data_IF_997490484392
#
_entry.id   IF_997490484392
#
_cell.length_a   1.000
_cell.length_b   1.000
_cell.length_c   1.000
_cell.angle_alpha   90.00
_cell.angle_beta   90.00
_cell.angle_gamma   90.00
#
_symmetry.space_group_name_H-M   'P 1'
#
loop_
_entity.id
_entity.type
_entity.pdbx_description
1 polymer ?
#
# COMPACT_ATOMS: atom_id res chain seq x y z
N UNK A 1 -43.12 26.12 0.32
CA UNK A 1 -41.92 26.50 -0.17
C UNK A 1 -41.23 27.50 0.32
N UNK A 2 -40.06 26.98 1.02
CA UNK A 2 -39.07 27.42 1.50
C UNK A 2 -37.68 27.76 0.28
N UNK A 3 -37.50 29.06 -0.10
CA UNK A 3 -36.82 29.42 -1.50
C UNK A 3 -35.39 29.13 -1.79
N UNK A 4 -35.37 28.67 -2.89
CA UNK A 4 -34.02 28.97 -3.49
C UNK A 4 -33.33 29.84 -2.81
N UNK A 5 -33.22 31.05 -2.46
CA UNK A 5 -32.22 32.04 -1.67
C UNK A 5 -31.71 31.08 -0.46
N UNK A 6 -31.62 30.46 0.15
CA UNK A 6 -31.27 29.61 1.59
C UNK A 6 -30.11 28.82 0.92
N UNK A 7 -29.88 28.36 -0.56
CA UNK A 7 -29.29 27.51 -0.75
C UNK A 7 -27.53 27.64 -0.94
N UNK A 8 -27.16 28.75 -1.08
CA UNK A 8 -25.95 28.93 -0.95
C UNK A 8 -24.94 29.01 0.20
N UNK A 9 -25.75 29.57 0.92
CA UNK A 9 -25.40 29.70 2.35
C UNK A 9 -25.01 28.27 3.27
N UNK A 10 -26.02 27.41 3.26
CA UNK A 10 -25.92 25.67 3.42
C UNK A 10 -24.62 25.31 2.75
N UNK A 11 -24.74 25.25 1.83
CA UNK A 11 -23.40 24.70 0.58
C UNK A 11 -22.33 25.13 1.59
N UNK A 12 -22.04 26.57 1.66
CA UNK A 12 -20.64 26.75 1.80
C UNK A 12 -20.34 26.05 3.17
N UNK A 13 -21.49 25.98 4.42
CA UNK A 13 -21.34 25.35 5.66
C UNK A 13 -20.79 24.00 5.47
N UNK A 14 -21.52 22.90 4.65
CA UNK A 14 -21.66 21.73 4.28
C UNK A 14 -20.51 21.42 3.86
N UNK A 15 -19.53 22.37 3.18
CA UNK A 15 -18.65 22.02 2.13
C UNK A 15 -17.32 22.23 3.30
N UNK A 16 -17.29 23.49 4.21
CA UNK A 16 -16.39 23.73 5.11
C UNK A 16 -16.48 22.33 6.06
N UNK A 17 -17.62 21.83 6.61
CA UNK A 17 -18.18 21.00 7.54
C UNK A 17 -17.10 19.64 6.90
N UNK A 18 -17.54 19.66 5.70
CA UNK A 18 -16.74 18.37 5.08
C UNK A 18 -15.54 18.21 5.41
N UNK A 19 -14.93 19.64 5.17
CA UNK A 19 -13.03 19.80 5.05
C UNK A 19 -12.57 19.29 6.73
N UNK A 20 -13.65 20.13 7.43
CA UNK A 20 -13.27 19.57 8.88
C UNK A 20 -13.29 18.52 9.27
N UNK A 21 -14.01 17.55 8.70
CA UNK A 21 -14.07 16.36 9.26
C UNK A 21 -13.01 15.46 8.04
N UNK A 22 -12.62 16.08 7.25
CA UNK A 22 -11.58 15.36 6.47
C UNK A 22 -12.38 14.48 5.62
N UNK A 23 -13.55 14.92 5.17
CA UNK A 23 -14.12 14.28 4.07
C UNK A 23 -13.94 15.11 2.87
N UNK A 24 -12.63 14.82 1.88
CA UNK A 24 -12.00 15.93 1.25
C UNK A 24 -13.43 15.42 -0.40
N UNK A 25 -13.59 14.50 -0.75
CA UNK A 25 -14.45 14.23 -1.88
C UNK A 25 -15.47 14.56 -1.93
N UNK A 26 -16.32 14.56 -0.62
CA UNK A 26 -17.74 15.42 -0.23
C UNK A 26 -17.56 16.79 -0.74
N UNK A 27 -16.36 17.49 0.09
CA UNK A 27 -16.22 18.57 0.04
C UNK A 27 -15.94 19.16 -1.66
N UNK A 28 -15.53 18.35 -2.32
CA UNK A 28 -14.83 19.03 -4.01
C UNK A 28 -16.20 18.43 -4.59
N UNK A 29 -17.28 17.66 -4.39
CA UNK A 29 -18.16 17.07 -5.16
C UNK A 29 -19.51 17.19 -4.46
N UNK A 30 -19.29 18.08 -3.34
CA UNK A 30 -21.06 18.32 -3.15
C UNK A 30 -21.93 18.90 -4.58
N UNK A 31 -21.96 19.58 -4.80
CA UNK A 31 -22.58 19.83 -5.94
C UNK A 31 -23.07 18.84 -7.30
N UNK A 32 -22.04 17.77 -7.06
CA UNK A 32 -22.59 17.00 -8.04
C UNK A 32 -23.10 15.89 -7.68
N UNK A 33 -22.85 15.70 -6.19
CA UNK A 33 -23.90 14.78 -5.43
C UNK A 33 -25.22 15.19 -4.93
N UNK A 34 -25.53 16.42 -4.64
CA UNK A 34 -26.70 16.97 -4.64
C UNK A 34 -27.91 17.24 -5.92
N UNK A 35 -27.45 17.36 -6.83
CA UNK A 35 -27.59 17.58 -8.78
C UNK A 35 -28.13 15.87 -8.25
N UNK A 36 -27.44 15.14 -8.76
CA UNK A 36 -27.48 13.42 -8.87
C UNK A 36 -28.75 12.88 -8.22
N UNK A 37 -28.60 13.92 -6.91
CA UNK A 37 -29.86 13.10 -5.79
C UNK A 37 -31.20 13.92 -5.83
N UNK A 38 -31.34 14.94 -6.42
CA UNK A 38 -32.28 15.55 -6.87
C UNK A 38 -33.04 14.91 -8.40
N UNK A 39 -31.77 14.56 -9.12
CA UNK A 39 -32.23 13.81 -10.64
C UNK A 39 -33.18 12.66 -10.14
N UNK A 40 -32.75 11.96 -9.46
CA UNK A 40 -32.65 10.89 -8.78
C UNK A 40 -34.07 10.15 -7.94
N UNK A 41 -34.17 11.56 -7.25
CA UNK A 41 -35.48 11.30 -6.07
C UNK A 41 -34.80 10.71 -5.44
N UNK A 42 -33.69 10.69 -4.74
CA UNK A 42 -32.69 9.74 -4.02
C UNK A 42 -34.09 9.70 -2.18
N UNK A 43 -34.20 8.54 -1.39
CA UNK A 43 -34.47 8.96 -0.76
C UNK A 43 -33.13 9.59 0.30
N UNK A 44 -33.85 9.89 1.75
CA UNK A 44 -32.42 10.42 2.47
C UNK A 44 -31.32 9.00 2.95
N UNK A 45 -31.96 8.45 2.82
CA UNK A 45 -30.74 7.06 3.49
C UNK A 45 -30.05 6.62 2.52
N UNK A 46 -30.50 6.77 0.86
CA UNK A 46 -29.66 6.65 0.16
C UNK A 46 -28.64 7.75 -0.48
N UNK A 47 -29.45 9.10 0.10
CA UNK A 47 -28.15 10.10 -0.31
C UNK A 47 -26.88 10.01 0.78
N UNK A 48 -27.13 9.72 2.13
CA UNK A 48 -26.52 9.57 2.84
C UNK A 48 -25.87 8.46 2.78
N UNK A 49 -26.09 7.07 2.22
CA UNK A 49 -25.18 5.82 2.07
C UNK A 49 -24.38 6.24 0.67
N UNK A 50 -24.95 7.00 -0.31
CA UNK A 50 -24.45 7.22 -1.48
C UNK A 50 -23.03 8.44 -1.06
N UNK A 51 -23.01 9.47 -0.24
CA UNK A 51 -21.97 10.54 0.03
C UNK A 51 -21.07 9.27 0.76
N UNK A 52 -21.17 9.05 1.99
CA UNK A 52 -20.24 7.74 2.45
C UNK A 52 -20.04 6.62 2.17
N UNK A 53 -20.30 6.22 1.04
CA UNK A 53 -19.62 4.84 -0.05
C UNK A 53 -18.83 5.82 -0.89
N UNK A 54 -19.23 6.95 -1.25
CA UNK A 54 -17.94 7.89 -2.22
C UNK A 54 -16.81 8.03 -1.73
N UNK A 55 -16.76 8.83 -0.24
CA UNK A 55 -15.80 9.33 0.33
C UNK A 55 -14.86 8.13 0.80
N UNK A 56 -15.32 7.18 1.34
CA UNK A 56 -14.65 5.81 1.42
C UNK A 56 -14.26 4.94 0.49
N UNK A 57 -14.63 5.17 -0.84
CA UNK A 57 -13.75 4.64 -2.03
C UNK A 57 -12.75 5.56 -2.56
N UNK A 58 -12.84 6.71 -2.65
CA UNK A 58 -11.77 7.77 -2.59
C UNK A 58 -10.71 7.60 -1.75
N UNK A 59 -10.89 7.66 -0.73
CA UNK A 59 -10.18 7.23 0.82
C UNK A 59 -9.08 6.19 0.37
N UNK A 60 -9.61 5.24 0.28
CA UNK A 60 -9.45 3.35 -0.54
C UNK A 60 -8.70 4.04 -1.52
N UNK A 61 -9.03 4.17 -2.69
CA UNK A 61 -8.07 4.76 -3.73
C UNK A 61 -6.71 6.18 -3.51
N UNK A 62 -7.03 6.68 -2.67
CA UNK A 62 -5.89 7.60 -2.27
C UNK A 62 -4.82 6.83 -1.46
N UNK A 63 -5.54 6.34 -0.52
CA UNK A 63 -4.59 4.98 0.35
C UNK A 63 -3.68 4.12 -0.36
N UNK A 64 -4.41 3.67 -2.10
CA UNK A 64 -4.02 2.65 -2.02
C UNK A 64 -2.60 3.27 -2.93
N UNK A 65 -2.88 4.27 -3.89
CA UNK A 65 -1.94 5.31 -4.72
C UNK A 65 -0.86 5.32 -4.09
N UNK A 66 -1.18 6.00 -2.57
CA UNK A 66 -0.17 6.62 -1.46
C UNK A 66 0.98 5.06 -1.30
N UNK A 67 0.43 3.85 -1.08
CA UNK A 67 0.82 2.65 -0.44
C UNK A 67 1.89 2.42 -2.15
N UNK A 68 1.09 2.40 -3.58
CA UNK A 68 1.69 2.04 -4.67
C UNK A 68 2.71 2.64 -4.87
N UNK A 69 2.81 4.21 -4.59
CA UNK A 69 4.08 4.99 -5.09
C UNK A 69 5.18 4.93 -3.88
N UNK A 70 4.95 4.33 -3.15
CA UNK A 70 6.31 3.79 -2.10
C UNK A 70 6.72 2.48 -2.14
N UNK A 71 6.17 1.55 -2.80
CA UNK A 71 6.25 -0.06 -2.82
C UNK A 71 7.01 -0.22 -3.53
N UNK A 72 8.54 0.40 -4.58
CA UNK A 72 9.39 0.51 -5.05
C UNK A 72 9.05 -0.57 -6.17
N UNK A 73 8.52 -0.77 -6.78
CA UNK A 73 8.34 -1.58 -7.96
C UNK A 73 8.65 -0.95 -9.10
N UNK A 74 9.07 -1.92 -9.81
CA UNK A 74 9.55 -1.80 -11.53
C UNK A 74 8.43 -1.56 -12.23
N UNK A 75 8.86 -0.93 -13.69
CA UNK A 75 7.80 -0.80 -14.63
C UNK A 75 7.02 -2.15 -14.85
N UNK A 76 7.35 -3.28 -14.77
CA UNK A 76 6.63 -4.71 -15.37
C UNK A 76 7.13 -5.73 -13.69
N UNK A 77 5.46 -5.37 -13.23
CA UNK A 77 5.33 -6.42 -11.83
C UNK A 77 4.05 -7.28 -11.65
N UNK A 78 2.91 -7.72 -13.45
CA UNK A 78 1.93 -7.90 -13.29
C UNK A 78 1.98 -9.43 -13.31
N UNK A 79 1.44 -9.95 -11.92
CA UNK A 79 2.08 -11.31 -12.48
C UNK A 79 0.93 -12.53 -13.13
N UNK A 80 -0.37 -11.33 -13.61
CA UNK A 80 -0.97 -12.17 -14.84
C UNK A 80 -0.42 -12.27 -16.18
N UNK A 81 0.81 -11.35 -15.98
CA UNK A 81 1.15 -11.44 -17.56
C UNK A 81 3.01 -12.67 -17.15
N UNK A 82 2.76 -13.46 -16.02
CA UNK A 82 4.27 -14.39 -15.43
C UNK A 82 3.50 -15.31 -16.86
N UNK A 83 5.12 -16.00 -17.66
CA UNK A 83 5.11 -16.89 -18.96
C UNK A 83 5.14 -18.48 -18.20
N UNK A 84 4.32 -18.99 -17.45
CA UNK A 84 4.53 -20.33 -16.79
C UNK A 84 5.86 -21.14 -17.88
N UNK A 85 5.79 -20.83 -18.97
CA UNK A 85 6.57 -22.01 -20.18
C UNK A 85 7.89 -21.95 -20.25
N UNK A 86 7.89 -20.87 -19.67
CA UNK A 86 9.81 -20.16 -19.89
C UNK A 86 10.78 -20.89 -18.43
N UNK A 87 9.83 -21.34 -17.55
CA UNK A 87 10.49 -21.24 -15.74
C UNK A 87 9.98 -22.83 -15.34
N UNK A 88 10.68 -24.05 -15.11
CA UNK A 88 10.39 -25.21 -14.21
C UNK A 88 10.25 -24.99 -12.40
N UNK A 89 10.51 -23.53 -12.44
CA UNK A 89 10.40 -23.26 -10.87
C UNK A 89 9.16 -23.16 -10.14
N UNK A 90 8.10 -22.72 -10.60
CA UNK A 90 6.53 -22.08 -9.96
C UNK A 90 5.52 -22.77 -10.73
N UNK A 91 4.99 -23.42 -10.59
CA UNK A 91 3.23 -23.75 -11.20
C UNK A 91 2.40 -22.62 -10.89
N UNK A 92 1.30 -22.48 -11.71
CA UNK A 92 0.40 -21.67 -11.79
C UNK A 92 -0.89 -22.09 -10.37
N UNK A 93 -0.86 -23.59 -10.16
CA UNK A 93 -1.28 -23.41 -8.13
C UNK A 93 -0.54 -22.65 -7.05
N UNK A 94 0.95 -23.03 -6.87
CA UNK A 94 1.63 -22.28 -6.53
C UNK A 94 1.70 -20.98 -6.25
N UNK A 95 1.17 -20.29 -7.78
CA UNK A 95 1.01 -19.18 -7.95
C UNK A 95 -0.16 -18.47 -7.13
N UNK A 96 -1.15 -19.33 -7.46
CA UNK A 96 -2.56 -18.66 -7.11
C UNK A 96 -2.56 -18.97 -5.37
N UNK A 97 -1.80 -19.81 -4.64
CA UNK A 97 -1.36 -20.16 -3.22
C UNK A 97 -0.81 -18.94 -2.87
N UNK A 98 0.23 -18.51 -3.56
CA UNK A 98 1.14 -17.21 -3.04
C UNK A 98 0.19 -15.75 -3.05
N UNK A 99 -0.34 -15.65 -4.56
CA UNK A 99 -1.55 -14.38 -4.52
C UNK A 99 -2.08 -14.40 -3.52
N UNK A 100 -2.51 -15.81 -2.83
CA UNK A 100 -3.82 -15.53 -1.71
C UNK A 100 -2.89 -14.32 0.08
N UNK A 101 -2.20 -14.43 -0.11
CA UNK A 101 -1.32 -13.55 0.85
C UNK A 101 -1.25 -14.34 2.74
N UNK A 102 -1.78 -15.85 2.31
CA UNK A 102 -2.05 -15.95 3.90
C UNK A 102 -0.85 -16.31 4.22
N UNK A 103 0.58 -16.80 3.47
CA UNK A 103 1.66 -16.78 4.11
C UNK A 103 2.13 -15.13 5.38
N UNK A 104 1.67 -14.08 4.87
CA UNK A 104 1.82 -13.24 5.46
C UNK A 104 1.35 -12.74 7.05
N UNK A 105 -0.34 -13.38 6.75
CA UNK A 105 -0.75 -13.35 7.76
C UNK A 105 -0.16 -14.34 8.78
N UNK A 106 0.31 -15.56 8.78
CA UNK A 106 0.65 -16.33 8.97
C UNK A 106 2.58 -16.11 9.36
N UNK A 107 2.99 -15.00 9.15
CA UNK A 107 4.49 -14.12 9.42
C UNK A 107 5.31 -15.54 8.70
N UNK A 108 5.20 -15.94 7.97
CA UNK A 108 6.11 -16.75 7.11
C UNK A 108 7.19 -15.82 5.90
N UNK A 109 8.17 -16.17 6.20
CA UNK A 109 8.90 -15.77 4.88
C UNK A 109 9.07 -16.67 3.73
N UNK A 110 9.14 -16.02 2.34
CA UNK A 110 9.31 -16.62 1.66
C UNK A 110 10.61 -16.38 0.63
N UNK A 111 11.54 -17.35 0.50
CA UNK A 111 12.88 -17.56 -0.62
C UNK A 111 12.52 -18.06 -1.62
N UNK A 112 13.40 -16.70 -2.82
CA UNK A 112 12.78 -16.64 -3.96
C UNK A 112 14.27 -17.50 -4.54
N UNK A 113 14.67 -18.49 -4.96
CA UNK A 113 15.53 -18.97 -5.33
C UNK A 113 16.08 -19.63 -6.62
N UNK A 114 16.87 -19.53 -7.53
CA UNK A 114 17.16 -19.92 -9.07
C UNK A 114 18.42 -18.80 -9.67
N UNK A 115 18.71 -19.09 -11.21
CA UNK A 115 18.98 -18.59 -11.67
C UNK A 115 18.77 -17.33 -12.52
N UNK A 116 19.98 -16.75 -12.66
CA UNK A 116 19.34 -15.37 -12.95
C UNK A 116 18.66 -15.57 -13.83
N UNK A 117 17.81 -14.22 -14.52
CA UNK A 117 17.11 -14.46 -15.49
C UNK A 117 15.64 -15.39 -15.19
N UNK A 118 15.41 -16.01 -13.67
CA UNK A 118 14.20 -17.18 -13.72
C UNK A 118 12.81 -16.25 -13.20
N UNK A 119 13.04 -14.65 -13.41
CA UNK A 119 11.69 -14.41 -13.13
C UNK A 119 11.25 -13.99 -11.50
N UNK A 120 12.43 -14.40 -10.84
CA UNK A 120 12.48 -13.78 -9.16
C UNK A 120 12.46 -12.60 -8.64
N UNK A 121 12.56 -11.48 -9.35
CA UNK A 121 12.37 -10.08 -9.12
C UNK A 121 10.83 -9.92 -9.73
N UNK A 122 10.64 -10.60 -10.60
CA UNK A 122 8.93 -10.47 -11.07
C UNK A 122 8.03 -11.06 -9.86
N UNK A 123 8.37 -12.12 -9.93
CA UNK A 123 7.34 -12.58 -8.78
C UNK A 123 7.73 -11.66 -8.07
N UNK A 124 8.46 -11.58 -7.32
CA UNK A 124 8.57 -10.58 -5.76
C UNK A 124 7.70 -9.50 -5.90
N UNK A 125 8.28 -8.63 -6.92
CA UNK A 125 7.45 -7.43 -7.44
C UNK A 125 6.18 -7.82 -7.35
N UNK A 126 5.55 -8.43 -8.45
CA UNK A 126 4.23 -8.90 -8.05
C UNK A 126 3.36 -9.39 -6.89
N UNK A 127 4.05 -9.87 -5.87
CA UNK A 127 3.24 -10.12 -4.38
C UNK A 127 3.60 -9.27 -4.33
N UNK A 128 4.22 -8.68 -4.00
CA UNK A 128 4.34 -6.40 -3.17
C UNK A 128 3.15 -6.00 -3.80
N UNK A 129 2.95 -6.06 -5.22
CA UNK A 129 1.62 -5.30 -6.01
C UNK A 129 0.67 -5.88 -4.93
N UNK A 130 0.39 -7.21 -5.51
CA UNK A 130 -0.68 -8.16 -4.82
C UNK A 130 -0.91 -7.49 -3.38
N UNK A 131 0.06 -6.97 -2.43
CA UNK A 131 -0.31 -6.85 -1.13
C UNK A 131 -0.52 -5.27 -0.54
N UNK A 132 0.04 -4.57 -1.54
CA UNK A 132 -0.26 -3.11 -1.64
C UNK A 132 -2.08 -3.05 -2.17
N UNK A 133 -2.51 -3.97 -3.19
CA UNK A 133 -4.22 -4.03 -3.17
C UNK A 133 -4.79 -4.60 -2.33
N UNK A 134 -4.01 -5.36 -1.61
CA UNK A 134 -4.96 -5.95 -0.69
C UNK A 134 -4.92 -5.06 0.94
N UNK A 135 -3.91 -3.75 0.81
CA UNK A 135 -4.11 -3.08 1.94
C UNK A 135 -2.89 -2.88 3.22
N UNK A 136 -2.04 -3.83 2.25
CA UNK A 136 -0.47 -3.95 3.30
C UNK A 136 0.22 -2.82 3.12
N UNK A 137 1.18 -2.34 3.85
CA UNK A 137 2.65 -1.78 3.70
C UNK A 137 3.48 -2.82 3.26
N UNK A 138 3.94 -2.74 1.91
CA UNK A 138 4.83 -3.54 1.27
C UNK A 138 5.75 -2.65 0.43
N UNK A 139 7.30 -2.84 0.54
CA UNK A 139 8.04 -2.32 -0.06
C UNK A 139 9.33 -3.77 -0.81
N UNK A 140 9.62 -3.24 -1.88
CA UNK A 140 10.45 -3.82 -2.40
C UNK A 140 11.45 -2.53 -2.59
N UNK A 141 12.85 -3.75 -2.09
CA UNK A 141 14.07 -2.56 -1.87
C UNK A 141 15.37 -3.86 -2.64
N UNK A 142 16.37 -3.18 -2.92
CA UNK A 142 17.68 -4.15 -3.28
C UNK A 142 18.62 -3.94 -1.87
N UNK A 143 18.95 -4.90 -1.74
CA UNK A 143 20.12 -4.81 -0.22
C UNK A 143 20.86 -3.83 -0.36
N UNK A 144 21.42 -3.61 -1.57
CA UNK A 144 21.83 -1.90 -1.16
C UNK A 144 21.79 -0.90 -0.75
N UNK A 145 20.30 -0.83 -1.40
CA UNK A 145 19.34 0.67 -1.02
C UNK A 145 18.96 0.77 0.59
N UNK A 146 18.58 -0.79 1.09
CA UNK A 146 18.29 -1.04 2.38
C UNK A 146 19.67 -0.69 3.40
N UNK A 147 21.04 -0.90 2.88
CA UNK A 147 22.13 -0.87 3.45
C UNK A 147 22.62 0.91 3.62
N UNK A 148 21.99 1.29 2.25
CA UNK A 148 22.33 2.52 2.44
C UNK A 148 21.23 3.41 3.52
N UNK A 149 19.97 3.05 3.27
CA UNK A 149 19.35 3.48 4.50
C UNK A 149 19.34 3.53 5.64
N UNK A 150 20.13 2.07 6.58
CA UNK A 150 20.29 1.79 7.95
C UNK A 150 21.51 2.62 7.66
N UNK A 151 22.81 2.88 6.96
CA UNK A 151 24.05 3.74 7.19
C UNK A 151 24.12 4.89 7.39
N UNK A 152 22.44 5.91 7.09
CA UNK A 152 22.74 7.23 6.47
C UNK A 152 21.33 7.66 7.12
N UNK A 153 20.23 7.20 8.05
CA UNK A 153 18.79 7.03 8.62
C UNK A 153 19.49 8.37 9.95
N UNK A 154 20.67 8.00 10.33
CA UNK A 154 20.80 9.08 11.75
C UNK A 154 21.56 10.50 11.15
N UNK A 155 21.86 10.79 9.83
CA UNK A 155 22.24 11.80 9.20
C UNK A 155 21.53 12.57 8.02
N UNK A 156 20.60 11.83 7.02
CA UNK A 156 19.76 11.83 6.22
C UNK A 156 18.23 11.85 6.70
N UNK A 157 17.55 13.05 6.44
CA UNK A 157 16.40 13.04 7.06
C UNK A 157 15.23 11.91 5.85
N UNK A 158 15.49 12.28 4.42
CA UNK A 158 14.69 11.12 3.77
C UNK A 158 15.13 9.48 4.00
N UNK A 159 16.65 8.98 4.35
CA UNK A 159 16.36 8.11 4.41
C UNK A 159 16.08 7.94 6.16
N UNK A 160 15.97 8.45 7.35
CA UNK A 160 15.16 8.52 8.28
C UNK A 160 13.79 7.92 8.14
N UNK A 161 12.99 8.82 7.26
CA UNK A 161 11.61 8.45 6.68
C UNK A 161 11.66 7.32 6.15
N UNK A 162 12.13 6.64 5.14
CA UNK A 162 12.50 5.25 4.96
C UNK A 162 12.19 4.56 5.89
N UNK A 163 13.39 4.25 6.33
CA UNK A 163 13.44 3.50 8.16
C UNK A 163 12.72 3.37 8.60
N UNK A 164 11.44 4.38 8.88
CA UNK A 164 10.53 4.71 9.75
C UNK A 164 9.30 3.62 9.09
N UNK A 165 9.10 4.01 7.51
CA UNK A 165 9.08 3.20 6.54
C UNK A 165 8.51 1.95 6.61
N UNK A 166 9.86 1.48 6.46
CA UNK A 166 10.38 -0.09 6.65
C UNK A 166 9.81 -0.83 8.06
N UNK A 167 10.20 -0.16 9.03
CA UNK A 167 9.44 -0.45 10.15
C UNK A 167 8.70 -0.67 10.42
N UNK A 168 7.64 0.04 9.65
CA UNK A 168 6.01 -0.20 9.69
C UNK A 168 5.24 -1.22 8.39
N UNK A 169 6.68 -1.51 7.86
CA UNK A 169 6.25 -2.50 6.98
C UNK A 169 5.39 -4.02 7.29
N UNK A 170 4.52 -4.65 6.70
CA UNK A 170 4.16 -5.84 6.94
C UNK A 170 4.32 -7.22 5.83
N UNK A 171 5.12 -6.49 4.67
CA UNK A 171 5.78 -7.45 4.29
C UNK A 171 7.19 -6.19 3.31
N UNK A 172 8.31 -6.94 3.66
CA UNK A 172 9.47 -6.27 3.14
C UNK A 172 10.66 -7.93 1.74
N UNK A 173 10.20 -7.02 0.75
CA UNK A 173 11.28 -7.97 -0.55
C UNK A 173 12.31 -7.01 -0.27
N UNK A 174 13.30 -8.18 -0.42
CA UNK A 174 14.88 -7.50 -0.35
C UNK A 174 15.35 -8.60 -1.49
N UNK A 175 15.23 -7.27 -2.78
CA UNK A 175 16.15 -8.28 -3.94
C UNK A 175 17.92 -8.20 -4.20
N UNK A 176 18.26 -8.71 -5.07
CA UNK A 176 19.97 -8.94 -5.38
C UNK A 176 20.32 -9.01 -3.89
N UNK A 177 20.06 -10.18 -3.26
CA UNK A 177 21.13 -10.67 -1.90
C UNK A 177 22.02 -11.15 -2.34
N UNK A 178 22.89 -11.96 -3.37
CA UNK A 178 24.22 -12.78 -3.63
C UNK A 178 25.14 -11.51 -4.41
N UNK A 179 24.30 -10.32 -4.31
CA UNK A 179 25.49 -9.73 -5.04
C UNK A 179 26.24 -8.70 -4.47
N UNK A 180 25.99 -8.38 -3.06
CA UNK A 180 26.86 -7.90 -1.95
C UNK A 180 28.17 -9.18 -1.37
N UNK A 181 29.12 -8.89 -1.88
CA UNK A 181 29.64 -9.15 -0.20
C UNK A 181 29.75 -8.85 1.05
N UNK A 182 29.14 -9.34 1.81
CA UNK A 182 29.01 -8.80 3.16
C UNK A 182 30.10 -8.91 4.15
N UNK A 183 31.11 -7.84 4.00
CA UNK A 183 31.84 -7.55 5.28
C UNK A 183 30.56 -8.22 6.39
N UNK A 184 31.08 -9.27 6.96
CA UNK A 184 30.16 -9.59 8.35
C UNK A 184 30.14 -8.56 9.61
N UNK A 185 31.09 -8.08 9.22
CA UNK A 185 31.75 -7.09 10.73
C UNK A 185 30.22 -6.29 10.97
N UNK A 186 29.33 -5.67 10.13
CA UNK A 186 28.25 -4.76 9.92
C UNK A 186 27.07 -5.42 10.63
N UNK A 187 26.45 -6.59 10.99
CA UNK A 187 25.60 -7.15 11.24
C UNK A 187 25.75 -6.91 12.78
N UNK A 188 25.68 -6.01 13.68
CA UNK A 188 24.95 -6.07 14.77
C UNK A 188 24.11 -5.38 14.58
N UNK A 189 22.99 -6.33 14.17
CA UNK A 189 21.77 -6.00 14.47
C UNK A 189 20.88 -6.60 16.35
N UNK A 190 21.39 -5.68 17.26
CA UNK A 190 20.89 -5.57 18.29
C UNK A 190 19.36 -6.23 18.28
N UNK A 191 19.94 -7.81 18.88
CA UNK A 191 18.23 -8.27 19.11
C UNK A 191 17.31 -7.77 20.02
N UNK A 192 15.85 -7.61 19.33
CA UNK A 192 14.77 -6.61 19.78
C UNK A 192 15.07 -7.68 21.44
N UNK A 193 15.30 -6.67 22.44
CA UNK A 193 15.39 -7.64 24.34
C UNK A 193 13.74 -7.63 24.20
N UNK A 194 13.38 -9.07 24.34
CA UNK A 194 12.19 -9.57 24.89
C UNK A 194 12.23 -8.78 26.41
N UNK A 195 11.00 -7.82 26.54
CA UNK A 195 10.83 -7.89 27.67
C UNK A 195 10.31 -8.97 28.53
N UNK A 196 10.97 -9.60 29.80
CA UNK A 196 10.15 -10.87 30.62
C UNK A 196 9.23 -9.90 31.15
N UNK A 197 8.35 -10.27 31.22
CA UNK A 197 7.48 -9.94 32.40
C UNK A 197 8.12 -10.63 33.75
N UNK A 198 7.78 -9.44 34.86
CA UNK A 198 8.19 -9.88 36.15
C UNK A 198 6.84 -10.43 36.45
N UNK A 199 6.56 -11.53 37.20
CA UNK A 199 5.44 -11.72 38.06
C UNK A 199 5.30 -11.11 39.11
#
# INVERSE_FOLDING_TARGET
MKSLETMPRYKKELTECARNLKLPFLAEHLDEILHEAQEKQQTYSEFLSTCLMRELRDKERRSYLTRLKFAGLPARYDLDLYDFSRTEGIDQRQMRELRELVWIRRTYNLLLVGDSGTGKTFIASGLIHEAVKAGYKAYLLTLEELFVCLKTKEISRPAMKTYKRIMKAQLLAIDDVTLFPLKLSLIHISEPTRRRGIS
#
